data_IF_060759444864
#
_entry.id   IF_060759444864
#
_cell.length_a   1.000
_cell.length_b   1.000
_cell.length_c   1.000
_cell.angle_alpha   90.00
_cell.angle_beta   90.00
_cell.angle_gamma   90.00
#
_symmetry.space_group_name_H-M   'P 1'
#
loop_
_entity.id
_entity.type
_entity.pdbx_description
1 polymer ?
#
# COMPACT_ATOMS: atom_id res chain seq x y z
N UNK A 1 -3.57 0.63 17.15
CA UNK A 1 -2.43 1.12 15.92
C UNK A 1 -2.06 2.11 15.87
N UNK A 2 -1.10 2.79 15.66
CA UNK A 2 -0.75 4.28 15.40
C UNK A 2 -0.35 4.92 14.04
N UNK A 3 -1.58 5.26 13.49
CA UNK A 3 -1.04 5.78 11.91
C UNK A 3 -0.71 6.95 11.89
N UNK A 4 0.68 7.15 11.10
CA UNK A 4 1.43 8.28 10.70
C UNK A 4 0.62 8.73 9.45
N UNK A 5 0.11 9.95 8.99
CA UNK A 5 -0.21 10.84 8.15
C UNK A 5 1.03 11.09 7.47
N UNK A 6 1.18 10.67 5.91
CA UNK A 6 2.26 11.20 5.30
C UNK A 6 1.47 13.02 4.82
N UNK A 7 1.96 13.72 4.94
CA UNK A 7 2.33 14.89 4.16
C UNK A 7 1.78 14.58 2.50
N UNK A 8 0.88 15.59 1.38
CA UNK A 8 0.68 15.30 0.37
C UNK A 8 2.00 15.07 -0.33
N UNK A 9 2.07 13.62 -1.23
CA UNK A 9 3.05 13.22 -2.30
C UNK A 9 2.06 14.34 -3.37
N UNK A 10 2.58 15.84 -3.83
CA UNK A 10 2.52 16.27 -4.92
C UNK A 10 3.37 17.19 -5.47
N UNK A 11 3.93 16.10 -6.23
CA UNK A 11 4.51 17.16 -7.40
C UNK A 11 4.29 16.19 -8.42
N UNK A 12 3.50 16.10 -9.83
CA UNK A 12 2.98 15.71 -11.49
C UNK A 12 4.71 15.80 -11.65
N UNK A 13 5.85 14.69 -11.35
CA UNK A 13 6.73 13.91 -12.12
C UNK A 13 6.90 12.89 -13.08
N UNK A 14 6.97 12.87 -14.16
CA UNK A 14 7.45 11.62 -14.53
C UNK A 14 8.47 10.43 -14.13
N UNK A 15 8.94 10.76 -13.07
CA UNK A 15 10.26 10.38 -11.80
C UNK A 15 9.57 9.23 -10.91
N UNK A 16 9.78 8.43 -10.80
CA UNK A 16 9.70 7.56 -9.95
C UNK A 16 9.87 7.93 -8.40
N UNK A 17 8.88 8.08 -7.82
CA UNK A 17 9.10 8.32 -6.00
C UNK A 17 9.06 7.26 -5.25
N UNK A 18 9.73 7.21 -4.75
CA UNK A 18 10.67 5.77 -3.46
C UNK A 18 9.95 6.38 -1.94
N UNK A 19 9.71 6.07 -1.44
CA UNK A 19 8.88 6.27 0.34
C UNK A 19 9.18 5.56 0.86
N UNK A 20 10.27 5.52 2.13
CA UNK A 20 10.21 4.19 2.61
C UNK A 20 9.44 4.89 4.37
N UNK A 21 8.77 3.95 4.50
CA UNK A 21 7.93 3.65 5.33
C UNK A 21 8.54 3.05 6.73
N UNK A 22 9.21 3.62 7.84
CA UNK A 22 9.68 3.08 8.86
C UNK A 22 8.53 2.81 10.07
N UNK A 23 7.43 3.62 10.33
CA UNK A 23 6.57 3.10 10.99
C UNK A 23 5.80 2.29 10.27
N UNK A 24 4.63 1.69 11.68
CA UNK A 24 4.61 0.14 11.07
C UNK A 24 2.71 0.44 9.98
N UNK A 25 2.60 1.80 10.16
CA UNK A 25 1.25 1.97 8.63
C UNK A 25 1.64 3.34 8.40
N UNK A 26 1.18 3.57 7.00
CA UNK A 26 1.27 5.18 6.59
C UNK A 26 -0.23 4.82 5.63
N UNK A 27 -0.23 6.51 5.41
CA UNK A 27 -1.21 7.30 4.77
C UNK A 27 -0.76 7.91 3.82
N UNK A 28 -0.70 7.82 3.09
CA UNK A 28 -0.63 8.59 1.24
C UNK A 28 -2.36 9.22 1.44
N UNK A 29 -2.44 10.86 1.39
CA UNK A 29 -3.92 11.51 1.47
C UNK A 29 -3.88 11.65 0.16
N UNK A 30 -3.39 11.77 -1.11
CA UNK A 30 -3.40 11.31 -1.79
C UNK A 30 -2.01 10.91 -3.26
N UNK A 31 -2.01 9.89 -4.08
CA UNK A 31 -1.77 9.59 -5.37
C UNK A 31 -1.30 9.78 -5.97
N UNK A 32 -1.88 11.16 -6.59
CA UNK A 32 -1.72 11.88 -7.88
C UNK A 32 -2.64 11.68 -8.92
N UNK A 33 -3.25 10.41 -8.68
CA UNK A 33 -4.22 9.64 -9.60
C UNK A 33 -5.24 9.52 -8.65
N UNK A 34 -6.75 8.92 -9.58
CA UNK A 34 -8.14 8.59 -8.92
C UNK A 34 -8.21 6.90 -9.65
N UNK A 35 -8.83 5.88 -8.82
CA UNK A 35 -8.95 4.71 -8.89
C UNK A 35 -10.39 4.56 -8.91
N UNK A 36 -10.92 3.91 -10.09
CA UNK A 36 -12.48 3.54 -9.85
C UNK A 36 -13.00 2.50 -10.17
N UNK A 37 -13.19 2.21 -8.85
CA UNK A 37 -13.68 0.42 -8.35
C UNK A 37 -15.35 0.57 -8.28
N UNK A 38 -15.96 -0.37 -8.99
CA UNK A 38 -17.56 -0.18 -9.11
C UNK A 38 -17.93 1.51 -9.80
N UNK A 39 -18.49 1.93 -8.69
CA UNK A 39 -19.44 2.99 -9.09
C UNK A 39 -18.15 4.45 -8.03
N UNK A 40 -17.63 3.61 -6.99
CA UNK A 40 -16.61 4.34 -6.17
C UNK A 40 -15.03 4.90 -6.66
N UNK A 41 -15.22 5.91 -6.49
CA UNK A 41 -13.37 6.62 -6.63
C UNK A 41 -12.63 6.73 -5.45
N UNK A 42 -11.15 6.16 -5.78
CA UNK A 42 -10.45 6.32 -4.84
C UNK A 42 -9.12 7.24 -5.35
N UNK A 43 -8.39 7.99 -3.88
CA UNK A 43 -6.92 8.96 -4.34
C UNK A 43 -6.40 8.50 -3.21
N UNK A 44 -6.96 8.51 -2.29
CA UNK A 44 -6.07 8.05 -0.96
C UNK A 44 -5.89 6.41 -0.82
N UNK A 45 -4.28 6.20 -0.04
CA UNK A 45 -4.27 4.88 -0.12
C UNK A 45 -3.51 4.57 1.64
N UNK A 46 -3.46 3.67 2.15
CA UNK A 46 -2.63 3.19 3.21
C UNK A 46 -2.33 1.88 3.06
N UNK A 47 -0.91 1.47 3.69
CA UNK A 47 -0.19 0.41 3.73
C UNK A 47 0.38 -0.11 5.47
N UNK A 48 0.32 -1.31 5.76
CA UNK A 48 1.07 -1.28 6.66
C UNK A 48 1.97 -2.14 6.41
N UNK A 49 3.35 -2.13 7.13
CA UNK A 49 4.36 -2.66 6.90
C UNK A 49 4.43 -4.28 7.53
N UNK A 50 3.55 -4.18 8.70
CA UNK A 50 3.79 -6.15 9.48
C UNK A 50 2.68 -6.67 9.07
N UNK A 51 1.66 -5.91 8.68
CA UNK A 51 0.14 -7.55 8.22
C UNK A 51 0.03 -7.12 6.97
N UNK A 52 1.01 -6.95 6.23
CA UNK A 52 0.50 -6.98 4.89
C UNK A 52 -0.68 -6.62 4.10
N UNK A 53 -1.39 -4.94 4.85
CA UNK A 53 -2.48 -4.93 4.97
C UNK A 53 -1.95 -3.63 3.90
N UNK A 54 -3.27 -3.41 2.87
CA UNK A 54 -4.03 -2.33 1.85
C UNK A 54 -4.81 -1.99 1.99
N UNK A 55 -5.14 -0.25 1.86
CA UNK A 55 -6.60 -0.16 1.70
C UNK A 55 -6.64 1.04 0.90
N UNK A 56 -7.39 1.51 0.10
CA UNK A 56 -8.06 2.77 -0.21
C UNK A 56 -9.55 3.12 -0.15
N UNK A 57 -8.97 4.99 -0.26
CA UNK A 57 -9.94 5.70 0.12
C UNK A 57 -10.50 6.83 -0.65
N UNK A 58 -11.27 7.24 -0.76
CA UNK A 58 -11.39 8.47 -1.45
C UNK A 58 -11.14 9.57 -0.25
N UNK A 59 -11.24 9.62 1.03
CA UNK A 59 -10.58 10.62 1.75
C UNK A 59 -9.83 9.95 2.99
N UNK A 60 -9.05 10.28 3.88
CA UNK A 60 -9.37 9.85 5.37
C UNK A 60 -9.93 10.35 6.29
N UNK A 61 -11.09 10.66 5.78
CA UNK A 61 -12.32 11.59 6.99
C UNK A 61 -13.65 10.49 7.41
N UNK A 62 -14.29 11.10 8.39
CA UNK A 62 -15.40 9.91 8.72
C UNK A 62 -16.41 10.08 7.47
N UNK A 63 -16.65 8.73 7.65
CA UNK A 63 -17.73 8.31 6.42
C UNK A 63 -17.33 7.78 5.05
N UNK A 64 -15.95 7.71 5.22
CA UNK A 64 -15.22 7.63 3.90
C UNK A 64 -15.61 6.36 3.76
N UNK A 65 -16.13 5.71 2.39
CA UNK A 65 -15.75 4.35 2.07
C UNK A 65 -14.53 4.09 1.99
N UNK A 66 -14.03 2.74 2.53
CA UNK A 66 -12.79 1.94 2.09
C UNK A 66 -12.40 0.77 1.85
N UNK A 67 -11.87 0.53 0.95
CA UNK A 67 -11.26 -0.96 0.37
C UNK A 67 -10.73 -1.41 0.97
N UNK A 68 -10.66 -2.58 1.58
CA UNK A 68 -9.13 -3.26 2.03
C UNK A 68 -8.72 -4.35 1.65
N UNK A 69 -7.84 -4.38 1.20
CA UNK A 69 -7.18 -5.90 1.40
C UNK A 69 -6.57 -6.42 2.16
N UNK A 70 -6.39 -7.64 2.80
CA UNK A 70 -5.57 -8.01 3.49
C UNK A 70 -4.88 -9.25 3.37
N UNK A 71 -3.87 -9.66 3.29
CA UNK A 71 -3.05 -10.98 2.76
C UNK A 71 -3.25 -11.71 4.28
N UNK A 72 -3.99 -12.68 5.00
CA UNK A 72 -4.17 -13.58 5.98
C UNK A 72 -3.24 -14.42 6.24
N UNK A 73 -2.67 -14.41 7.46
CA UNK A 73 -1.17 -15.53 7.92
C UNK A 73 -0.04 -14.54 7.41
N UNK A 74 0.09 -13.88 6.38
CA UNK A 74 1.47 -13.22 5.97
C UNK A 74 1.70 -11.85 7.04
N UNK A 75 2.94 -12.46 7.81
CA UNK A 75 3.58 -11.41 8.62
C UNK A 75 4.94 -10.89 7.78
N UNK A 76 5.59 -9.44 7.60
CA UNK A 76 6.48 -9.39 7.59
C UNK A 76 7.50 -8.80 8.18
N UNK A 77 8.67 -8.95 8.41
CA UNK A 77 9.57 -8.67 9.14
C UNK A 77 10.48 -7.38 8.47
N UNK A 78 10.41 -6.90 7.91
CA UNK A 78 11.23 -5.89 7.18
C UNK A 78 11.06 -4.40 7.99
N UNK A 79 12.42 -4.17 7.96
CA UNK A 79 12.29 -2.61 9.11
C UNK A 79 11.88 -1.29 8.42
N UNK A 80 11.46 -1.34 6.94
CA UNK A 80 10.66 -0.42 6.00
C UNK A 80 9.81 -0.93 4.98
N UNK A 81 9.10 -0.68 4.87
CA UNK A 81 8.10 -1.04 4.07
C UNK A 81 8.76 0.58 2.50
N UNK A 82 9.09 0.07 1.38
CA UNK A 82 9.21 0.66 0.20
C UNK A 82 8.02 1.00 -0.33
N UNK A 83 7.49 2.04 -0.50
CA UNK A 83 6.14 2.30 -1.72
C UNK A 83 6.44 3.46 -2.51
N UNK A 84 6.41 3.07 -4.09
CA UNK A 84 6.53 3.53 -5.34
C UNK A 84 5.31 3.98 -5.60
N UNK A 85 5.77 5.56 -5.99
CA UNK A 85 4.79 6.37 -6.57
C UNK A 85 5.09 6.79 -8.11
N UNK A 86 4.54 5.98 -8.97
CA UNK A 86 4.77 5.95 -10.46
C UNK A 86 3.68 6.59 -11.08
N UNK A 87 3.92 7.41 -12.22
CA UNK A 87 2.78 7.82 -12.94
C UNK A 87 1.65 7.07 -13.43
N UNK A 88 0.41 7.45 -12.82
CA UNK A 88 -0.39 6.17 -12.98
C UNK A 88 -0.63 4.67 -12.17
N UNK A 89 0.26 4.72 -10.97
CA UNK A 89 0.35 3.47 -10.56
C UNK A 89 1.10 3.83 -9.17
N UNK A 90 0.43 3.27 -8.51
CA UNK A 90 1.01 3.18 -6.53
C UNK A 90 1.59 1.64 -5.95
N UNK A 91 2.49 1.19 -5.61
CA UNK A 91 3.59 -0.23 -5.47
C UNK A 91 3.71 -0.10 -4.00
N UNK A 92 3.55 -1.13 -3.03
CA UNK A 92 4.07 -1.98 -2.04
C UNK A 92 4.59 -2.97 -1.89
N UNK A 93 6.11 -3.25 -1.59
CA UNK A 93 6.44 -3.99 -1.59
C UNK A 93 7.10 -4.55 0.00
N UNK A 94 6.61 -6.06 -0.12
CA UNK A 94 7.05 -6.95 1.19
C UNK A 94 7.93 -8.24 1.04
N UNK A 95 8.86 -8.00 0.72
CA UNK A 95 9.96 -8.76 0.40
C UNK A 95 10.79 -9.12 1.49
N UNK A 96 10.43 -9.35 2.69
CA UNK A 96 10.88 -10.46 3.69
C UNK A 96 9.25 -10.75 4.92
N UNK A 97 8.71 -11.05 4.02
CA UNK A 97 7.28 -11.08 4.33
C UNK A 97 6.80 -13.08 4.25
N UNK A 98 6.06 -13.85 5.38
CA UNK A 98 6.16 -15.22 5.84
C UNK A 98 4.81 -15.61 6.30
N UNK A 99 4.23 -16.60 6.00
CA UNK A 99 3.44 -17.69 6.37
C UNK A 99 3.48 -18.19 7.64
N UNK A 100 4.56 -19.01 7.85
CA UNK A 100 4.72 -19.84 8.67
C UNK A 100 5.65 -19.39 9.85
N UNK A 101 5.07 -18.76 10.88
CA UNK A 101 5.74 -18.82 11.88
C UNK A 101 7.22 -19.52 12.40
N UNK A 102 6.75 -20.85 12.06
CA UNK A 102 7.66 -22.20 11.91
C UNK A 102 9.03 -22.10 11.75
N UNK A 103 8.30 -21.56 10.53
CA UNK A 103 9.96 -21.53 9.25
C UNK A 103 9.87 -19.93 8.54
N UNK A 104 10.54 -19.33 9.54
CA UNK A 104 10.72 -17.70 9.13
C UNK A 104 11.73 -17.68 7.93
N UNK A 105 12.98 -18.50 7.76
CA UNK A 105 13.35 -18.65 6.45
C UNK A 105 12.87 -18.64 5.02
N UNK A 106 11.62 -19.28 5.27
CA UNK A 106 10.85 -19.36 3.82
C UNK A 106 9.88 -18.17 3.68
N UNK A 107 10.76 -17.06 3.06
CA UNK A 107 10.41 -16.23 2.50
C UNK A 107 9.32 -15.97 1.39
N UNK A 108 8.42 -15.23 1.28
CA UNK A 108 7.82 -14.56 0.31
C UNK A 108 8.01 -13.37 -0.46
N UNK A 109 7.72 -13.00 -1.35
CA UNK A 109 7.69 -11.89 -1.79
C UNK A 109 6.21 -11.33 -2.60
N UNK A 110 5.72 -10.29 -1.38
CA UNK A 110 4.55 -9.82 -1.81
C UNK A 110 4.46 -8.81 -2.85
N UNK A 111 3.79 -8.38 -3.78
CA UNK A 111 3.34 -6.79 -4.25
C UNK A 111 2.37 -6.40 -4.64
N UNK A 112 1.87 -5.64 -3.51
CA UNK A 112 0.85 -4.89 -3.67
C UNK A 112 0.80 -4.09 -4.88
N UNK A 113 -0.05 -3.92 -5.58
CA UNK A 113 -0.23 -2.25 -6.55
C UNK A 113 -1.44 -1.87 -7.03
N UNK A 114 -2.04 -1.17 -7.37
CA UNK A 114 -3.24 0.08 -7.60
C UNK A 114 -2.70 0.90 -9.20
N UNK A 115 -3.26 0.83 -10.17
CA UNK A 115 -3.06 1.39 -10.98
C UNK A 115 -4.38 2.36 -11.62
N UNK A 116 -4.12 3.27 -12.87
CA UNK A 116 -5.54 3.93 -12.77
C UNK A 116 -6.33 3.36 -13.44
N UNK A 117 -5.33 1.88 -14.41
CA UNK A 117 -6.83 1.27 -14.98
C UNK A 117 -7.10 -0.13 -14.59
N UNK A 118 -6.77 -0.34 -13.46
CA UNK A 118 -6.75 -1.40 -12.87
C UNK A 118 -6.62 -1.22 -11.51
N UNK A 119 -7.77 -1.67 -10.92
CA UNK A 119 -8.22 -1.24 -9.24
C UNK A 119 -7.22 -1.50 -8.18
N UNK A 120 -6.78 -3.11 -8.49
CA UNK A 120 -6.07 -3.46 -7.50
C UNK A 120 -5.61 -4.87 -7.82
N UNK A 121 -4.46 -5.42 -7.99
CA UNK A 121 -3.49 -6.42 -8.23
C UNK A 121 -2.33 -7.26 -7.27
N UNK A 122 -2.66 -8.02 -6.71
CA UNK A 122 -1.49 -9.00 -6.09
C UNK A 122 -0.73 -9.93 -6.48
N UNK A 123 0.44 -9.41 -6.63
CA UNK A 123 1.30 -10.93 -6.94
C UNK A 123 2.70 -11.71 -5.97
N UNK A 124 2.59 -12.58 -6.07
CA UNK A 124 3.39 -13.71 -5.01
C UNK A 124 4.29 -14.42 -5.61
N UNK A 125 5.36 -13.48 -5.45
CA UNK A 125 6.93 -14.33 -6.19
C UNK A 125 7.62 -14.94 -5.76
#
# INVERSE_FOLDING_TARGET
YTVSLSEDVYEYCDALHIRHIRHASVLASNIGFQVTVNQFTYRSVGASRNDSIFFLANAFANESRVRLVRILGANSSQISLPLYFLPHAFQMDWSNSFFCQSHPNARIYILGSVMMTEAFNISFL
#
